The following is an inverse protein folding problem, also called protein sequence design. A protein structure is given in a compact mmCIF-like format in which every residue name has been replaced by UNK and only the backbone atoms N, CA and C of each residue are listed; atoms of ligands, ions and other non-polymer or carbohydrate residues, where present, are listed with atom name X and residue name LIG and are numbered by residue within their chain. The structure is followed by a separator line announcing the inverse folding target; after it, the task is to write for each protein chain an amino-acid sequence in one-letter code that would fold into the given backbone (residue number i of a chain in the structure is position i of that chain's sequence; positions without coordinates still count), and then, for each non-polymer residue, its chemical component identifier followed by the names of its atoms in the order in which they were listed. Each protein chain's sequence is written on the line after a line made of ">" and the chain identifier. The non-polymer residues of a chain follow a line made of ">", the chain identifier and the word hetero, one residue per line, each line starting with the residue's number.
data_IF_461952809226
#
_entry.id   IF_461952809226
#
_cell.length_a   1.000
_cell.length_b   1.000
_cell.length_c   1.000
_cell.angle_alpha   90.00
_cell.angle_beta   90.00
_cell.angle_gamma   90.00
#
_symmetry.space_group_name_H-M   'P 1'
#
loop_
_entity.id
_entity.type
_entity.pdbx_description
1 polymer ?
#
# COMPACT_ATOMS: atom_id res chain seq x y z
N UNK A 1 40.22 -32.22 -24.63
CA UNK A 1 38.70 -32.23 -24.26
C UNK A 1 38.35 -32.99 -22.83
N UNK A 2 37.80 -32.54 -22.15
CA UNK A 2 36.87 -33.49 -21.34
C UNK A 2 35.77 -33.88 -21.48
N UNK A 3 35.58 -34.72 -22.19
CA UNK A 3 33.95 -35.27 -21.86
C UNK A 3 32.96 -35.07 -20.56
N UNK A 4 31.59 -34.12 -20.30
CA UNK A 4 31.34 -34.28 -19.89
C UNK A 4 30.00 -35.03 -20.03
N UNK A 5 29.98 -36.18 -18.78
CA UNK A 5 28.45 -37.04 -18.59
C UNK A 5 27.18 -36.44 -19.00
N UNK A 6 26.78 -37.34 -19.61
CA UNK A 6 25.36 -37.01 -19.62
C UNK A 6 24.22 -37.25 -18.35
N UNK A 7 25.19 -37.74 -17.41
CA UNK A 7 24.60 -38.13 -15.68
C UNK A 7 24.75 -36.49 -15.19
N UNK A 8 25.55 -36.04 -15.84
CA UNK A 8 25.90 -34.21 -14.92
C UNK A 8 24.93 -33.40 -15.78
N UNK A 9 24.54 -33.57 -17.08
CA UNK A 9 23.51 -32.98 -17.12
C UNK A 9 21.92 -32.74 -17.06
N UNK A 10 21.66 -34.13 -16.94
CA UNK A 10 20.42 -34.89 -16.45
C UNK A 10 20.27 -34.40 -14.34
N UNK A 11 21.62 -34.17 -13.63
CA UNK A 11 21.31 -33.34 -12.38
C UNK A 11 21.30 -32.19 -12.71
N UNK A 12 21.88 -31.65 -13.36
CA UNK A 12 21.96 -29.67 -13.73
C UNK A 12 20.01 -29.84 -14.05
N UNK A 13 19.31 -30.41 -15.11
CA UNK A 13 18.24 -30.18 -16.06
C UNK A 13 17.37 -30.53 -13.91
N UNK A 14 17.79 -31.32 -13.53
CA UNK A 14 16.99 -31.68 -11.99
C UNK A 14 17.02 -30.89 -11.37
N UNK A 15 17.89 -30.14 -10.89
CA UNK A 15 17.90 -28.68 -10.16
C UNK A 15 17.18 -27.58 -10.15
N UNK A 16 17.29 -27.27 -12.11
CA UNK A 16 16.86 -26.16 -12.52
C UNK A 16 15.15 -26.41 -11.72
N UNK A 17 14.80 -27.25 -11.90
CA UNK A 17 13.00 -27.27 -11.64
C UNK A 17 12.46 -27.59 -10.29
N UNK A 18 13.61 -27.54 -9.55
CA UNK A 18 13.69 -27.02 -7.98
C UNK A 18 13.55 -25.95 -7.83
N UNK A 19 13.49 -24.74 -8.50
CA UNK A 19 13.80 -23.13 -7.95
C UNK A 19 12.55 -22.68 -9.14
N UNK A 20 11.90 -22.93 -10.12
CA UNK A 20 10.85 -22.54 -10.30
C UNK A 20 9.58 -22.60 -9.66
N UNK A 21 9.89 -22.18 -8.45
CA UNK A 21 8.45 -21.22 -7.70
C UNK A 21 8.33 -19.96 -8.22
N UNK A 22 7.40 -20.58 -8.96
CA UNK A 22 6.54 -19.43 -9.60
C UNK A 22 6.35 -18.15 -8.62
N UNK A 23 7.26 -17.33 -8.92
CA UNK A 23 7.09 -15.69 -8.26
C UNK A 23 5.74 -15.15 -8.11
N UNK A 24 4.59 -15.35 -6.96
CA UNK A 24 3.70 -15.39 -7.27
C UNK A 24 3.53 -13.71 -8.22
N UNK A 25 2.91 -13.81 -8.95
CA UNK A 25 2.69 -11.84 -9.92
C UNK A 25 1.65 -11.24 -8.63
N UNK A 26 2.52 -10.08 -8.39
CA UNK A 26 1.70 -9.21 -7.40
C UNK A 26 0.44 -8.56 -8.64
N UNK A 27 -0.59 -8.59 -7.90
CA UNK A 27 -1.77 -7.83 -8.64
C UNK A 27 -1.97 -6.28 -7.94
N UNK A 28 -1.69 -5.37 -9.15
CA UNK A 28 -1.95 -4.04 -8.97
C UNK A 28 -3.43 -3.95 -9.10
N UNK A 29 -4.21 -3.30 -8.30
CA UNK A 29 -5.62 -2.31 -8.49
C UNK A 29 -5.92 -0.90 -7.78
N UNK A 30 -6.97 -0.29 -9.01
CA UNK A 30 -6.87 0.87 -8.35
C UNK A 30 -8.37 0.63 -7.67
N UNK A 31 -8.25 1.70 -5.97
CA UNK A 31 -9.34 1.27 -5.25
C UNK A 31 -9.84 2.76 -5.60
N UNK A 32 -11.33 2.55 -5.42
CA UNK A 32 -11.64 4.16 -6.13
C UNK A 32 -12.38 4.51 -4.59
N UNK A 33 -11.72 5.31 -4.11
CA UNK A 33 -11.86 5.83 -2.60
C UNK A 33 -11.02 7.52 -3.04
N UNK A 34 -12.31 8.87 -2.79
CA UNK A 34 -12.06 9.60 -3.13
C UNK A 34 -11.31 10.03 -1.05
N UNK A 35 -10.58 11.47 -1.71
CA UNK A 35 -10.21 11.94 -0.42
C UNK A 35 -8.86 13.00 -0.68
N UNK A 36 -7.71 13.32 0.75
CA UNK A 36 -6.80 14.10 0.33
C UNK A 36 -5.86 13.40 1.54
N UNK A 37 -4.47 13.32 0.84
CA UNK A 37 -3.39 13.39 2.29
C UNK A 37 -2.45 14.68 2.27
N UNK A 38 -1.80 14.63 3.56
CA UNK A 38 -1.12 15.37 4.10
C UNK A 38 0.28 14.59 4.03
N UNK A 39 1.18 15.63 3.23
CA UNK A 39 2.29 15.33 3.15
C UNK A 39 3.24 16.30 3.23
N UNK A 40 4.54 16.03 3.45
CA UNK A 40 5.82 16.99 3.58
C UNK A 40 6.77 16.82 2.43
N UNK A 41 6.52 17.89 1.66
CA UNK A 41 7.02 17.70 0.33
C UNK A 41 8.95 17.73 0.51
N UNK A 42 9.29 18.22 -0.63
CA UNK A 42 10.94 17.94 -0.80
C UNK A 42 11.68 19.58 -0.37
N UNK A 43 10.73 20.52 0.22
CA UNK A 43 10.99 21.86 0.37
C UNK A 43 11.16 21.83 2.13
N UNK A 44 10.66 20.60 2.97
CA UNK A 44 9.92 20.21 4.17
C UNK A 44 8.49 21.07 4.13
N UNK A 45 7.89 21.52 3.64
CA UNK A 45 6.62 21.97 3.92
C UNK A 45 5.56 21.12 3.59
N UNK A 46 4.57 21.70 4.50
CA UNK A 46 3.67 20.88 4.78
C UNK A 46 2.05 20.95 3.41
N UNK A 47 2.16 19.83 2.24
CA UNK A 47 1.42 19.98 0.76
C UNK A 47 0.09 19.04 1.77
N UNK A 48 -1.30 19.70 0.92
CA UNK A 48 -2.42 18.47 0.73
C UNK A 48 -2.71 18.51 -0.59
N UNK A 49 -2.95 17.23 -0.98
CA UNK A 49 -3.06 16.97 -2.05
C UNK A 49 -4.55 15.58 -2.56
N UNK A 50 -5.59 16.40 -3.28
CA UNK A 50 -6.72 15.57 -3.15
C UNK A 50 -6.61 14.44 -4.08
N UNK A 51 -6.96 13.41 -4.13
CA UNK A 51 -6.84 12.19 -4.80
C UNK A 51 -8.63 11.52 -4.81
N UNK A 52 -8.62 10.91 -6.44
CA UNK A 52 -9.91 10.04 -6.80
C UNK A 52 -9.94 8.76 -6.35
N UNK A 53 -8.44 8.27 -6.67
CA UNK A 53 -8.21 6.81 -6.33
C UNK A 53 -7.03 6.54 -6.09
N UNK A 54 -6.50 5.43 -5.04
CA UNK A 54 -5.33 5.22 -5.10
C UNK A 54 -4.66 3.60 -5.69
N UNK A 55 -3.95 3.55 -5.89
CA UNK A 55 -2.99 1.87 -6.45
C UNK A 55 -3.39 0.97 -4.82
N UNK A 56 -3.73 0.16 -4.61
CA UNK A 56 -2.91 -1.14 -3.91
C UNK A 56 -2.59 -2.22 -4.86
N UNK A 57 -1.51 -3.09 -3.64
CA UNK A 57 -0.96 -4.15 -4.34
C UNK A 57 -1.64 -5.55 -3.52
N UNK A 58 -1.91 -6.34 -4.20
CA UNK A 58 -1.94 -8.03 -3.46
C UNK A 58 -0.45 -8.92 -3.66
N UNK A 59 -0.17 -8.82 -2.91
CA UNK A 59 1.23 -9.92 -2.60
C UNK A 59 0.81 -11.48 -1.80
N UNK A 60 0.56 -12.54 -2.52
CA UNK A 60 -0.20 -13.62 -2.01
C UNK A 60 0.64 -14.11 -0.75
N UNK A 61 2.01 -13.83 -0.52
CA UNK A 61 2.31 -13.87 0.71
C UNK A 61 2.50 -13.09 1.93
N UNK A 62 1.91 -12.09 2.12
CA UNK A 62 1.30 -11.00 2.34
C UNK A 62 0.27 -11.23 3.39
N UNK A 63 -0.11 -10.63 4.53
CA UNK A 63 -1.52 -10.70 5.08
C UNK A 63 -2.46 -9.81 4.72
N UNK A 64 -1.83 -9.09 4.10
CA UNK A 64 -2.45 -7.91 4.03
C UNK A 64 -3.65 -8.34 2.63
N UNK A 65 -4.68 -7.96 2.61
CA UNK A 65 -5.79 -7.65 1.73
C UNK A 65 -6.06 -6.42 0.85
N UNK A 66 -6.29 -6.71 -0.88
CA UNK A 66 -6.56 -5.52 -1.25
C UNK A 66 -7.59 -4.38 -0.62
N UNK A 67 -7.73 -3.00 -0.53
CA UNK A 67 -8.25 -2.33 -0.12
C UNK A 67 -8.46 -2.41 1.50
N UNK A 68 -7.33 -2.86 2.43
CA UNK A 68 -7.62 -2.66 3.58
C UNK A 68 -6.05 -2.18 4.13
N UNK A 69 -6.62 -1.60 5.28
CA UNK A 69 -5.76 -0.70 5.83
C UNK A 69 -4.97 -1.95 6.90
N UNK A 70 -3.38 -2.25 7.16
CA UNK A 70 -3.19 -3.32 7.97
C UNK A 70 -2.42 -2.22 9.11
N UNK A 71 -2.71 -2.90 10.49
CA UNK A 71 -1.96 -2.02 11.62
C UNK A 71 -1.85 -3.28 12.71
N UNK A 72 -1.30 -2.95 14.34
CA UNK A 72 -1.59 -3.67 15.42
C UNK A 72 -2.33 -2.78 16.24
N UNK A 73 -3.48 -3.30 16.82
CA UNK A 73 -4.13 -2.74 17.84
C UNK A 73 -4.11 -4.17 19.18
N UNK A 74 -3.98 -3.78 20.27
CA UNK A 74 -3.98 -4.25 21.11
C UNK A 74 -3.10 -5.77 21.19
N UNK A 75 -2.29 -5.30 20.49
CA UNK A 75 -0.67 -6.48 19.73
C UNK A 75 -1.27 -7.57 18.81
N UNK A 76 -2.16 -7.38 18.68
CA UNK A 76 -2.96 -8.29 17.61
C UNK A 76 -3.07 -7.41 15.67
N UNK A 77 -2.61 -8.22 14.95
CA UNK A 77 -2.85 -7.73 13.59
C UNK A 77 -3.95 -7.57 13.10
N UNK A 78 -4.29 -6.69 13.03
CA UNK A 78 -6.09 -5.87 12.00
C UNK A 78 -5.73 -5.26 10.86
N UNK A 79 -7.09 -5.36 10.04
CA UNK A 79 -7.31 -4.86 8.65
C UNK A 79 -8.06 -4.32 8.77
N UNK A 80 -8.23 -3.11 8.33
CA UNK A 80 -9.79 -2.38 8.50
C UNK A 80 -9.83 -1.76 7.12
N UNK A 81 -11.25 -2.51 6.73
CA UNK A 81 -11.84 -1.92 5.37
C UNK A 81 -11.62 -1.07 4.95
N UNK A 82 -11.17 -0.06 3.91
CA UNK A 82 -11.15 0.93 3.87
C UNK A 82 -12.25 1.84 3.66
N UNK A 83 -13.34 1.32 3.19
CA UNK A 83 -14.63 2.11 3.00
C UNK A 83 -15.38 2.20 4.42
N UNK A 84 -14.38 1.87 5.49
CA UNK A 84 -14.90 1.50 7.00
C UNK A 84 -14.08 2.75 7.63
N UNK A 85 -13.29 3.85 6.68
CA UNK A 85 -12.12 4.35 7.79
C UNK A 85 -12.69 5.86 6.85
N UNK A 86 -12.43 7.09 7.69
CA UNK A 86 -12.68 8.20 7.59
C UNK A 86 -11.31 9.10 7.39
N UNK A 87 -10.58 8.81 8.54
CA UNK A 87 -9.33 9.56 8.35
C UNK A 87 -8.34 8.47 9.31
N UNK A 88 -7.16 8.81 8.92
CA UNK A 88 -5.63 8.35 9.67
C UNK A 88 -4.55 9.23 9.71
N UNK A 89 -4.49 9.63 11.00
CA UNK A 89 -3.17 10.56 11.13
C UNK A 89 -2.11 9.33 12.13
N UNK A 90 -0.71 9.94 11.70
CA UNK A 90 0.23 9.66 12.33
C UNK A 90 1.16 10.39 13.16
N UNK A 91 1.01 9.35 14.14
CA UNK A 91 2.04 10.33 15.11
C UNK A 91 3.38 11.13 14.81
N UNK A 92 3.67 11.70 14.57
CA UNK A 92 4.95 12.55 13.73
C UNK A 92 6.23 11.67 14.51
N UNK A 93 6.06 12.01 15.71
CA UNK A 93 7.07 11.05 17.01
C UNK A 93 7.04 9.54 17.24
N UNK A 94 6.50 8.85 16.93
CA UNK A 94 5.90 7.57 17.10
C UNK A 94 5.65 6.57 15.83
N UNK A 95 5.14 5.38 16.02
CA UNK A 95 5.03 4.47 15.02
C UNK A 95 3.27 4.66 15.13
N UNK A 96 2.87 5.41 16.29
CA UNK A 96 1.23 5.60 16.28
C UNK A 96 0.36 6.09 15.05
N UNK A 97 -0.61 5.73 15.14
CA UNK A 97 -1.98 6.15 14.35
C UNK A 97 -3.30 6.50 15.00
N UNK A 98 -3.95 7.21 15.10
CA UNK A 98 -5.42 7.26 15.41
C UNK A 98 -6.27 6.86 14.05
N UNK A 99 -6.90 5.85 14.21
CA UNK A 99 -7.77 5.62 12.94
C UNK A 99 -9.22 6.06 13.26
N UNK A 100 -10.36 7.24 12.60
CA UNK A 100 -11.27 7.17 12.72
C UNK A 100 -11.93 6.66 11.74
N UNK A 101 -13.01 5.17 12.36
CA UNK A 101 -13.59 4.67 11.45
C UNK A 101 -15.47 4.41 11.77
N UNK A 102 -16.06 4.33 11.18
CA UNK A 102 -17.69 4.42 11.21
C UNK A 102 -17.79 4.07 12.19
N UNK A 103 -17.38 2.85 12.97
CA UNK A 103 -17.41 2.20 14.61
C UNK A 103 -16.56 2.99 15.84
N UNK A 104 -16.12 4.05 15.40
CA UNK A 104 -15.26 4.38 16.72
C UNK A 104 -14.31 5.00 16.22
N UNK A 105 -13.11 5.76 17.00
CA UNK A 105 -11.93 6.21 16.87
C UNK A 105 -10.89 4.97 17.80
N UNK A 106 -10.02 4.70 17.51
CA UNK A 106 -8.92 3.54 17.87
C UNK A 106 -7.40 4.37 17.44
N UNK A 107 -7.00 3.65 18.64
CA UNK A 107 -5.36 4.29 18.50
C UNK A 107 -5.02 2.74 18.66
N UNK A 108 -3.86 2.76 17.04
CA UNK A 108 -2.74 1.43 16.74
C UNK A 108 -1.89 2.28 16.53
N UNK A 109 -0.72 0.94 16.08
CA UNK A 109 0.70 1.31 15.50
C UNK A 109 0.50 0.66 14.16
N UNK A 110 1.21 1.11 13.60
CA UNK A 110 2.12 0.73 11.93
C UNK A 110 3.39 0.34 12.16
N UNK A 111 3.66 -0.97 11.93
CA UNK A 111 4.85 -1.25 11.99
C UNK A 111 6.03 -0.81 11.09
N UNK A 112 5.54 -0.42 10.14
CA UNK A 112 5.78 0.24 8.60
C UNK A 112 5.29 1.87 8.60
N UNK A 113 5.45 1.77 7.22
CA UNK A 113 4.84 3.49 6.90
C UNK A 113 3.44 3.40 6.32
N UNK A 114 2.94 4.58 6.60
CA UNK A 114 1.59 4.72 6.51
C UNK A 114 1.14 4.53 4.89
N UNK A 115 2.07 4.46 4.16
CA UNK A 115 1.66 3.93 2.61
C UNK A 115 1.80 2.44 2.55
N UNK A 116 2.82 1.86 3.09
CA UNK A 116 3.09 0.19 2.85
C UNK A 116 1.69 -0.23 3.49
N UNK A 117 1.02 0.22 4.99
CA UNK A 117 0.20 -0.14 5.65
C UNK A 117 -1.50 0.06 4.70
N UNK A 118 -1.19 0.89 3.46
CA UNK A 118 -2.26 1.04 2.75
C UNK A 118 -2.32 0.87 1.67
N UNK A 119 -1.19 0.18 0.74
CA UNK A 119 -0.85 -0.24 -0.10
C UNK A 119 0.07 -1.06 -0.73
N UNK A 120 0.62 -2.06 0.70
CA UNK A 120 1.88 -2.88 0.23
C UNK A 120 3.07 -1.96 -0.49
N UNK A 121 3.23 -1.11 -0.85
CA UNK A 121 3.93 0.19 -1.24
C UNK A 121 4.74 0.85 -0.27
N UNK A 122 5.58 1.34 -0.76
CA UNK A 122 6.86 2.48 -0.12
C UNK A 122 6.15 3.73 -0.12
N UNK A 123 5.02 3.53 -0.80
CA UNK A 123 4.67 4.41 -1.45
C UNK A 123 3.07 4.79 -2.22
N UNK A 124 2.44 5.64 -2.11
CA UNK A 124 1.43 5.76 -2.45
C UNK A 124 0.91 6.36 -4.00
N UNK A 125 0.63 5.48 -4.93
CA UNK A 125 0.06 5.97 -6.27
C UNK A 125 -0.86 6.62 -6.39
N UNK A 126 -1.51 7.34 -6.67
CA UNK A 126 -2.91 8.02 -6.53
C UNK A 126 -3.31 8.77 -8.05
N UNK A 127 -4.46 8.92 -8.01
CA UNK A 127 -4.98 9.40 -9.45
C UNK A 127 -5.84 11.17 -8.68
N UNK A 128 -5.31 11.80 -9.29
CA UNK A 128 -5.82 13.55 -9.32
C UNK A 128 -6.45 14.05 -10.51
N UNK A 129 -7.54 14.72 -10.42
CA UNK A 129 -7.80 15.48 -11.68
C UNK A 129 -6.93 17.07 -11.51
N UNK A 130 -6.13 16.89 -12.73
CA UNK A 130 -5.34 18.29 -12.51
C UNK A 130 -6.04 19.69 -13.09
N UNK A 131 -6.44 20.62 -12.54
CA UNK A 131 -7.00 21.59 -13.20
C UNK A 131 -6.50 22.43 -14.07
N UNK A 132 -5.24 22.48 -14.38
CA UNK A 132 -4.34 23.34 -15.06
C UNK A 132 -4.46 22.67 -16.39
N UNK A 133 -4.38 21.45 -16.60
CA UNK A 133 -4.41 20.70 -17.79
C UNK A 133 -5.47 20.03 -18.29
N UNK A 134 -6.33 19.76 -17.29
CA UNK A 134 -7.96 19.40 -17.08
C UNK A 134 -7.98 17.68 -17.55
N UNK A 135 -6.55 16.89 -17.02
CA UNK A 135 -6.68 15.63 -17.11
C UNK A 135 -6.48 15.09 -15.85
N UNK A 136 -6.82 13.99 -15.65
CA UNK A 136 -6.51 12.85 -14.72
C UNK A 136 -5.24 12.23 -14.86
N UNK A 137 -4.47 12.98 -13.58
CA UNK A 137 -2.72 12.59 -13.77
C UNK A 137 -2.38 11.26 -12.48
N UNK A 138 -1.36 10.54 -12.48
CA UNK A 138 -0.96 9.59 -11.14
C UNK A 138 -0.02 10.58 -10.59
N UNK A 139 -0.17 11.03 -9.51
CA UNK A 139 1.04 11.41 -8.84
C UNK A 139 1.77 10.44 -7.65
N UNK A 140 2.62 10.66 -6.83
CA UNK A 140 3.50 9.57 -6.14
C UNK A 140 4.11 10.65 -5.26
N UNK A 141 3.42 9.92 -3.53
CA UNK A 141 4.14 10.51 -2.71
C UNK A 141 4.66 9.01 -1.99
N UNK A 142 5.61 9.23 -1.09
CA UNK A 142 6.57 8.67 -0.53
C UNK A 142 5.91 8.29 1.46
N UNK A 143 6.09 7.30 1.55
CA UNK A 143 4.73 6.77 2.78
C UNK A 143 5.86 7.33 3.75
N UNK A 144 7.15 8.08 3.72
CA UNK A 144 8.35 8.32 4.97
C UNK A 144 7.56 9.78 5.10
N UNK A 145 6.79 10.27 3.77
CA UNK A 145 6.64 11.74 4.00
C UNK A 145 5.12 11.95 4.07
N UNK A 146 4.09 10.89 4.33
CA UNK A 146 2.99 11.04 4.31
C UNK A 146 2.61 10.62 5.80
N UNK A 147 1.77 12.13 6.12
CA UNK A 147 1.33 12.58 7.67
C UNK A 147 0.02 11.81 8.05
N UNK A 148 -1.10 12.02 6.81
CA UNK A 148 -2.47 12.00 7.29
C UNK A 148 -3.14 11.34 6.21
N UNK A 149 -4.18 10.83 5.93
CA UNK A 149 -5.28 10.22 5.13
C UNK A 149 -6.73 10.82 5.51
N UNK A 150 -7.29 11.47 4.79
CA UNK A 150 -8.73 11.56 5.19
C UNK A 150 -9.54 11.26 3.76
N UNK A 151 -10.12 9.89 3.72
CA UNK A 151 -11.15 9.78 3.29
C UNK A 151 -12.79 10.45 2.97
N UNK A 152 -12.90 11.14 2.03
CA UNK A 152 -14.22 11.82 1.58
C UNK A 152 -15.90 11.35 1.18
N UNK A 153 -14.96 10.16 0.65
CA UNK A 153 -15.93 9.33 -0.41
C UNK A 153 -15.51 7.88 -0.61
N UNK A 154 -15.96 6.48 -0.37
CA UNK A 154 -15.34 4.94 -0.27
C UNK A 154 -16.72 4.15 -0.81
N UNK A 155 -17.44 4.86 -1.20
CA UNK A 155 -18.99 4.22 -1.58
C UNK A 155 -18.60 3.22 -2.77
N UNK A 156 -17.50 3.12 -2.81
CA UNK A 156 -17.35 2.88 -4.39
C UNK A 156 -16.25 1.61 -3.95
N UNK A 157 -15.95 1.68 -3.28
CA UNK A 157 -14.71 0.85 -2.52
C UNK A 157 -15.42 -1.01 -2.94
N UNK A 158 -15.01 -1.58 -3.51
CA UNK A 158 -15.68 -2.97 -3.69
C UNK A 158 -14.63 -4.12 -3.00
N UNK A 159 -15.50 -5.48 -2.46
CA UNK A 159 -14.16 -6.31 -1.92
C UNK A 159 -15.50 -7.37 -2.42
#
# INVERSE_FOLDING_TARGET
>A
MKRVSATTLLLLAGLCFLFVQSAVAADKEWINAKGYVLYQDERGDMVRKTFSAYRDVYFPEKPKKLGHFICDHERILTQIPVREITDIRKDPLSKSVWIKANCGEYHAVIDQDLAYALTNMKHIEMRYYNEITRQEEVGFILGIDLHEIHFTDTTHVTF
#
